data_IF_816041314845
#
_entry.id   IF_816041314845
#
_cell.length_a   1.000
_cell.length_b   1.000
_cell.length_c   1.000
_cell.angle_alpha   90.00
_cell.angle_beta   90.00
_cell.angle_gamma   90.00
#
_symmetry.space_group_name_H-M   'P 1'
#
loop_
_entity.id
_entity.type
_entity.pdbx_description
1 polymer ?
#
# COMPACT_ATOMS: atom_id res chain seq x y z
N UNK A 1 -4.13 -18.56 28.99
CA UNK A 1 -3.06 -18.17 27.39
C UNK A 1 -3.92 -17.33 26.94
N UNK A 2 -3.29 -16.05 27.08
CA UNK A 2 -3.99 -14.65 26.84
C UNK A 2 -3.80 -14.27 25.18
N UNK A 3 -4.29 -14.93 23.84
CA UNK A 3 -4.35 -14.86 22.85
C UNK A 3 -4.56 -13.10 22.78
N UNK A 4 -3.29 -12.60 22.15
CA UNK A 4 -3.77 -11.32 21.74
C UNK A 4 -4.02 -11.21 19.99
N UNK A 5 -5.67 -10.97 20.24
CA UNK A 5 -6.88 -11.01 18.97
C UNK A 5 -5.66 -9.72 18.34
N UNK A 6 -4.98 -9.70 17.57
CA UNK A 6 -4.81 -8.24 16.94
C UNK A 6 -6.04 -8.40 16.12
N UNK A 7 -7.17 -6.85 16.20
CA UNK A 7 -7.95 -6.41 15.69
C UNK A 7 -7.66 -6.61 14.37
N UNK A 8 -7.88 -7.09 13.06
CA UNK A 8 -8.17 -6.87 11.77
C UNK A 8 -9.35 -5.82 11.59
N UNK A 9 -8.58 -4.62 11.60
CA UNK A 9 -9.62 -3.62 11.20
C UNK A 9 -10.27 -3.62 9.71
N UNK A 10 -11.76 -4.06 10.09
CA UNK A 10 -12.42 -4.06 8.91
C UNK A 10 -12.41 -2.68 8.06
N UNK A 11 -12.56 -2.86 6.70
CA UNK A 11 -12.54 -2.23 5.19
C UNK A 11 -12.79 -0.61 6.10
N UNK A 12 -11.92 0.11 6.68
CA UNK A 12 -12.11 1.41 7.34
C UNK A 12 -12.03 2.42 6.62
N UNK A 13 -13.20 2.98 5.72
CA UNK A 13 -13.23 3.77 5.16
C UNK A 13 -12.23 5.12 4.25
N UNK A 14 -12.19 4.55 2.95
CA UNK A 14 -12.10 5.06 1.51
C UNK A 14 -11.39 6.63 1.65
N UNK A 15 -12.40 7.45 2.24
CA UNK A 15 -12.77 9.11 2.56
C UNK A 15 -11.64 9.28 3.64
N UNK A 16 -11.33 8.43 4.59
CA UNK A 16 -10.28 9.12 5.41
C UNK A 16 -8.70 8.73 4.74
N UNK A 17 -8.49 7.37 4.35
CA UNK A 17 -7.46 7.38 3.20
C UNK A 17 -6.89 8.67 2.34
N UNK A 18 -8.47 9.25 1.46
CA UNK A 18 -7.75 10.25 0.57
C UNK A 18 -7.81 11.42 1.34
N UNK A 19 -8.53 11.55 2.44
CA UNK A 19 -7.93 13.11 3.42
C UNK A 19 -6.87 12.94 3.61
N UNK A 20 -6.07 11.82 3.93
CA UNK A 20 -4.56 11.50 4.66
C UNK A 20 -3.99 12.08 3.29
N UNK A 21 -4.24 11.46 2.02
CA UNK A 21 -3.49 11.50 1.06
C UNK A 21 -3.27 13.10 0.72
N UNK A 22 -4.60 13.86 0.54
CA UNK A 22 -4.77 15.35 0.32
C UNK A 22 -3.92 16.29 1.70
N UNK A 23 -4.00 15.63 2.75
CA UNK A 23 -2.81 15.94 3.39
C UNK A 23 -1.32 16.47 3.22
N UNK A 24 -0.85 14.97 3.12
CA UNK A 24 0.58 14.54 2.97
C UNK A 24 0.79 15.80 1.43
N UNK A 25 -0.10 15.77 0.27
CA UNK A 25 0.24 16.35 -0.74
C UNK A 25 0.21 18.12 -0.67
N UNK A 26 -0.51 18.77 0.49
CA UNK A 26 -0.21 19.69 0.34
C UNK A 26 1.13 20.00 1.14
N UNK A 27 1.27 19.20 1.82
CA UNK A 27 2.84 19.26 3.01
C UNK A 27 3.82 19.36 1.72
N UNK A 28 4.09 18.17 0.76
CA UNK A 28 4.54 18.25 -0.11
C UNK A 28 4.68 19.62 -1.41
N UNK A 29 3.75 19.76 -1.76
CA UNK A 29 3.90 21.15 -2.41
C UNK A 29 4.07 22.56 -1.66
N UNK A 30 3.67 22.93 -0.32
CA UNK A 30 4.06 23.88 0.40
C UNK A 30 5.92 23.81 0.89
N UNK A 31 6.31 22.52 1.03
CA UNK A 31 7.73 22.38 1.18
C UNK A 31 8.26 22.56 -0.35
N UNK A 32 7.86 22.68 -1.53
CA UNK A 32 8.56 22.91 -2.73
C UNK A 32 9.09 21.30 -3.38
N UNK A 33 8.64 20.89 -2.48
CA UNK A 33 8.70 19.01 -2.90
C UNK A 33 8.02 18.77 -4.49
N UNK A 34 6.69 19.34 -4.80
CA UNK A 34 5.98 19.32 -6.04
C UNK A 34 5.78 20.71 -6.40
N UNK A 35 6.21 20.61 -7.96
CA UNK A 35 5.84 21.53 -8.55
C UNK A 35 4.06 22.08 -8.81
N UNK A 36 3.42 21.44 -8.74
CA UNK A 36 1.95 21.35 -8.70
C UNK A 36 1.38 19.92 -7.88
N UNK A 37 0.23 20.85 -7.59
CA UNK A 37 -0.64 20.05 -6.44
C UNK A 37 -1.12 18.27 -7.32
N UNK A 38 -1.14 18.17 -8.04
CA UNK A 38 -1.43 16.69 -8.99
C UNK A 38 -0.20 15.72 -8.58
N UNK A 39 0.97 16.51 -9.40
CA UNK A 39 2.39 15.98 -8.75
C UNK A 39 2.48 15.44 -7.34
N UNK A 40 1.97 16.24 -6.50
CA UNK A 40 2.15 16.40 -5.02
C UNK A 40 1.34 15.08 -4.63
N UNK A 41 0.27 15.65 -5.74
CA UNK A 41 -1.06 13.91 -4.68
C UNK A 41 -0.24 12.47 -5.38
N UNK A 42 0.16 12.43 -6.35
CA UNK A 42 0.89 11.35 -7.21
C UNK A 42 1.87 10.53 -6.14
N UNK A 43 2.63 11.63 -5.84
CA UNK A 43 3.90 11.34 -5.24
C UNK A 43 3.26 10.53 -3.87
N UNK A 44 1.94 11.28 -3.42
CA UNK A 44 1.70 10.90 -1.81
C UNK A 44 1.32 9.64 -2.10
N UNK A 45 0.07 9.41 -2.84
CA UNK A 45 -0.33 8.05 -3.42
C UNK A 45 0.73 7.19 -3.67
N UNK A 46 1.84 6.86 -4.21
CA UNK A 46 3.07 6.34 -4.53
C UNK A 46 3.45 6.13 -3.09
N UNK A 47 3.52 7.13 -2.60
CA UNK A 47 4.35 6.80 -0.78
C UNK A 47 3.61 5.93 -0.26
N UNK A 48 2.22 6.12 -0.32
CA UNK A 48 0.60 5.10 0.47
C UNK A 48 1.12 3.52 0.09
N UNK A 49 0.98 3.97 -1.13
CA UNK A 49 1.31 2.35 -1.90
C UNK A 49 2.09 1.47 -1.65
N UNK A 50 3.59 1.88 -1.29
CA UNK A 50 4.96 1.75 -1.26
C UNK A 50 4.73 1.01 0.02
N UNK A 51 4.21 2.05 1.51
CA UNK A 51 4.19 1.27 2.31
C UNK A 51 3.29 0.41 2.78
N UNK A 52 2.25 -0.04 2.04
CA UNK A 52 1.34 -1.03 1.95
C UNK A 52 1.96 -1.83 1.58
N UNK A 53 2.66 -1.50 -0.05
CA UNK A 53 3.36 -3.17 -0.27
C UNK A 53 4.22 -3.58 0.67
N UNK A 54 5.29 -2.86 1.63
CA UNK A 54 6.10 -3.16 2.54
C UNK A 54 5.22 -3.92 3.77
N UNK A 55 4.02 -3.78 4.49
CA UNK A 55 3.64 -4.40 5.13
C UNK A 55 3.15 -5.56 4.30
N UNK A 56 2.39 -5.91 3.14
CA UNK A 56 2.26 -6.88 2.86
C UNK A 56 3.31 -8.08 2.43
N UNK A 57 4.61 -7.66 2.29
CA UNK A 57 5.46 -7.95 2.07
C UNK A 57 6.11 -8.89 3.44
N UNK A 58 5.53 -8.04 4.30
CA UNK A 58 6.49 -8.55 6.19
C UNK A 58 5.25 -9.44 6.18
N UNK A 59 3.95 -9.32 6.19
CA UNK A 59 2.83 -10.70 6.07
C UNK A 59 3.17 -11.57 5.54
N UNK A 60 3.16 -11.38 4.14
CA UNK A 60 3.44 -12.71 3.28
C UNK A 60 5.25 -14.05 3.82
N UNK A 61 5.86 -13.18 4.63
CA UNK A 61 6.68 -13.36 4.56
C UNK A 61 7.30 -14.35 6.43
N UNK A 62 5.89 -13.69 7.41
CA UNK A 62 6.03 -13.96 8.23
C UNK A 62 4.93 -15.79 8.34
N UNK A 63 4.13 -15.43 7.41
CA UNK A 63 2.88 -16.41 7.25
C UNK A 63 3.59 -17.56 6.29
N UNK A 64 4.84 -17.35 5.79
CA UNK A 64 5.37 -18.75 5.21
C UNK A 64 6.53 -18.90 5.97
N UNK A 65 7.09 -18.14 6.96
CA UNK A 65 8.13 -18.78 8.06
C UNK A 65 7.73 -19.49 9.49
N UNK A 66 5.96 -19.55 9.23
CA UNK A 66 5.83 -20.42 10.11
C UNK A 66 5.52 -21.91 9.91
N UNK A 67 6.08 -22.59 10.93
CA UNK A 67 6.16 -24.00 11.15
C UNK A 67 4.58 -24.67 11.27
N UNK A 68 4.33 -25.66 10.57
CA UNK A 68 3.25 -26.66 10.96
C UNK A 68 2.82 -26.61 12.21
N UNK A 69 1.42 -26.04 12.45
CA UNK A 69 0.74 -26.21 13.72
C UNK A 69 0.52 -27.72 14.13
N UNK A 70 0.41 -28.46 13.15
CA UNK A 70 0.08 -30.10 13.30
C UNK A 70 -1.98 -29.79 13.61
N UNK A 71 -2.63 -28.78 13.14
CA UNK A 71 -3.69 -28.82 12.73
C UNK A 71 -3.79 -28.61 11.02
N UNK A 72 -4.42 -29.20 10.48
CA UNK A 72 -4.65 -29.59 8.99
C UNK A 72 -5.35 -28.10 8.78
N UNK A 73 -6.10 -27.69 10.03
CA UNK A 73 -7.31 -26.59 9.64
C UNK A 73 -6.68 -25.35 9.26
N UNK A 74 -5.68 -25.14 9.99
CA UNK A 74 -5.07 -23.72 10.49
C UNK A 74 -4.21 -23.87 9.43
N UNK A 75 -3.19 -24.78 9.20
CA UNK A 75 -2.23 -24.89 8.05
C UNK A 75 -2.58 -24.78 6.50
N UNK A 76 -4.15 -25.43 6.70
CA UNK A 76 -4.62 -24.77 5.43
C UNK A 76 -5.48 -23.24 5.41
N UNK A 77 -5.63 -22.62 6.41
CA UNK A 77 -5.95 -21.35 6.59
C UNK A 77 -5.01 -20.45 6.32
N UNK A 78 -3.31 -20.84 6.62
CA UNK A 78 -1.95 -19.92 6.84
C UNK A 78 -1.78 -20.16 5.29
N UNK A 79 -2.17 -20.88 4.66
CA UNK A 79 -2.02 -21.40 3.25
C UNK A 79 -2.66 -20.52 2.23
N UNK A 80 -3.99 -20.60 2.55
CA UNK A 80 -4.70 -19.96 2.12
C UNK A 80 -4.45 -18.43 2.13
N UNK A 81 -4.28 -17.70 3.41
CA UNK A 81 -3.85 -16.16 3.62
C UNK A 81 -2.64 -15.98 3.01
N UNK A 82 -1.65 -17.11 3.04
CA UNK A 82 -0.60 -16.61 2.00
C UNK A 82 -0.87 -16.24 0.36
N UNK A 83 -1.51 -17.06 0.03
CA UNK A 83 -2.19 -16.72 -1.36
C UNK A 83 -2.83 -15.73 -1.78
N UNK A 84 -4.11 -15.27 -1.01
CA UNK A 84 -4.83 -14.05 -0.83
C UNK A 84 -3.65 -12.56 -0.94
N UNK A 85 -2.89 -12.68 0.32
CA UNK A 85 -1.83 -11.75 0.35
C UNK A 85 -0.89 -11.55 -1.16
N UNK A 86 -0.91 -12.68 -1.97
CA UNK A 86 0.18 -12.41 -2.76
C UNK A 86 -0.70 -12.07 -4.00
N UNK A 87 -1.86 -12.02 -3.67
CA UNK A 87 -2.96 -11.50 -5.00
C UNK A 87 -3.03 -10.11 -4.98
N UNK A 88 -3.15 -9.52 -3.58
CA UNK A 88 -3.06 -8.08 -2.72
C UNK A 88 -1.49 -7.51 -3.08
N UNK A 89 -0.69 -8.00 -3.10
CA UNK A 89 0.45 -7.67 -3.98
C UNK A 89 0.38 -6.98 -5.05
N UNK A 90 0.41 -8.20 -5.93
CA UNK A 90 0.02 -8.24 -7.01
C UNK A 90 -0.49 -6.72 -7.54
N UNK A 91 -1.92 -6.44 -7.16
CA UNK A 91 -2.45 -5.39 -7.16
C UNK A 91 -2.25 -4.18 -6.93
N UNK A 92 -1.41 -4.37 -5.49
CA UNK A 92 -0.57 -2.69 -5.30
C UNK A 92 0.33 -2.73 -6.16
N UNK A 93 1.06 -3.63 -6.44
CA UNK A 93 2.07 -3.62 -7.63
C UNK A 93 1.56 -2.98 -8.69
N UNK A 94 0.54 -3.21 -9.31
CA UNK A 94 -0.06 -2.97 -10.53
C UNK A 94 -0.44 -1.53 -10.26
N UNK A 95 -0.99 -0.98 -9.17
CA UNK A 95 -1.33 0.17 -8.82
C UNK A 95 -0.15 1.72 -8.93
N UNK A 96 0.72 0.96 -8.21
CA UNK A 96 2.25 1.51 -8.37
C UNK A 96 2.61 1.52 -9.44
N UNK A 97 2.33 0.75 -10.71
CA UNK A 97 3.07 0.75 -12.13
C UNK A 97 2.02 2.17 -12.86
N UNK A 98 0.92 1.95 -12.70
CA UNK A 98 0.11 2.92 -13.12
C UNK A 98 0.87 4.37 -12.83
N UNK A 99 0.45 4.52 -11.31
CA UNK A 99 0.43 5.95 -10.82
C UNK A 99 2.31 6.34 -10.99
N UNK A 100 2.62 5.60 -11.42
CA UNK A 100 4.24 5.83 -11.58
C UNK A 100 4.07 6.74 -13.46
N UNK A 101 3.88 6.27 -14.12
CA UNK A 101 3.38 6.38 -15.85
C UNK A 101 2.64 7.72 -15.36
N UNK A 102 1.38 7.69 -14.52
CA UNK A 102 0.82 8.90 -14.40
C UNK A 102 1.67 10.28 -13.56
N UNK A 103 2.87 10.04 -12.72
CA UNK A 103 3.46 10.99 -12.42
C UNK A 103 4.84 10.95 -13.43
N UNK A 104 5.41 10.10 -14.31
CA UNK A 104 5.76 10.37 -15.48
C UNK A 104 5.46 11.51 -16.47
N UNK A 105 4.05 11.07 -16.87
CA UNK A 105 3.28 12.41 -17.58
C UNK A 105 2.96 13.74 -17.19
N UNK A 106 3.13 13.79 -15.71
CA UNK A 106 2.76 15.04 -14.95
C UNK A 106 3.70 15.87 -15.06
N UNK A 107 4.77 15.12 -15.02
CA UNK A 107 6.41 15.80 -14.75
C UNK A 107 6.92 16.39 -16.53
N UNK A 108 6.51 15.80 -17.58
CA UNK A 108 6.52 16.19 -18.75
C UNK A 108 5.92 17.24 -19.86
N UNK A 109 5.13 17.95 -19.04
CA UNK A 109 4.24 18.32 -19.42
C UNK A 109 4.63 19.87 -18.97
N UNK A 110 5.66 19.84 -17.57
CA UNK A 110 6.08 20.93 -16.67
C UNK A 110 7.61 21.54 -17.31
N UNK A 111 7.66 21.04 -18.96
CA UNK A 111 8.71 21.71 -19.77
C UNK A 111 7.92 22.85 -20.66
N UNK A 112 8.36 23.97 -20.47
CA UNK A 112 8.13 25.19 -21.57
C UNK A 112 9.00 24.90 -22.31
N UNK A 113 8.78 24.32 -24.05
CA UNK A 113 8.87 24.59 -25.10
C UNK A 113 9.23 26.05 -25.36
#
# INVERSE_FOLDING_TARGET
MTGIVVPMQPGGNEAFSLTRIDVVAIELLAEGRAATLSAARLDAILAHLNGHRADLVAVIAELRSRPSSGDARIDALNANLSVEASKGLAQIDLFIGQAEICAGAARSDDLPT
#
